data_IF_175078284918
#
_entry.id   IF_175078284918
#
_cell.length_a   1.000
_cell.length_b   1.000
_cell.length_c   1.000
_cell.angle_alpha   90.00
_cell.angle_beta   90.00
_cell.angle_gamma   90.00
#
_symmetry.space_group_name_H-M   'P 1'
#
loop_
_entity.id
_entity.type
_entity.pdbx_description
1 polymer ?
#
# COMPACT_ATOMS: atom_id res chain seq x y z
N UNK A 1 2.01 -3.00 9.95
CA UNK A 1 2.00 -4.10 11.23
C UNK A 1 0.69 -4.58 10.81
N UNK A 2 -0.48 -4.35 11.27
CA UNK A 2 -1.60 -5.39 11.80
C UNK A 2 -2.24 -6.28 10.51
N UNK A 3 -1.93 -5.50 9.00
CA UNK A 3 -2.67 -5.60 7.82
C UNK A 3 -1.23 -6.95 6.87
N UNK A 4 -0.51 -7.08 7.55
CA UNK A 4 0.54 -7.75 7.35
C UNK A 4 0.52 -8.77 8.50
N UNK A 5 -0.36 -9.56 8.91
CA UNK A 5 -0.71 -10.65 9.74
C UNK A 5 0.29 -10.19 11.07
N UNK A 6 0.87 -9.07 11.98
CA UNK A 6 1.77 -8.69 12.48
C UNK A 6 0.83 -9.22 13.89
N UNK A 7 0.97 -9.78 15.02
CA UNK A 7 0.18 -9.77 16.37
C UNK A 7 0.39 -8.73 17.20
N UNK A 8 0.07 -8.14 18.38
CA UNK A 8 0.14 -7.37 19.21
C UNK A 8 1.78 -7.78 20.04
N UNK A 9 1.95 -9.18 20.19
CA UNK A 9 3.31 -9.79 20.76
C UNK A 9 4.34 -9.23 19.62
N UNK A 10 4.39 -9.87 18.47
CA UNK A 10 5.05 -9.41 17.45
C UNK A 10 5.45 -8.16 16.90
N UNK A 11 5.01 -7.22 17.40
CA UNK A 11 5.30 -5.98 17.44
C UNK A 11 6.03 -5.41 18.32
N UNK A 12 5.71 -5.74 19.54
CA UNK A 12 6.68 -5.40 20.81
C UNK A 12 7.80 -6.68 20.36
N UNK A 13 8.15 -7.11 20.12
CA UNK A 13 8.83 -8.39 20.23
C UNK A 13 10.20 -7.52 18.90
N UNK A 14 9.30 -7.00 17.65
CA UNK A 14 10.62 -6.62 16.47
C UNK A 14 10.81 -5.16 16.88
N UNK A 15 9.65 -4.10 17.01
CA UNK A 15 9.61 -2.64 17.21
C UNK A 15 10.19 -2.27 18.59
N UNK A 16 10.58 -1.37 18.95
CA UNK A 16 11.21 -0.53 20.74
C UNK A 16 10.03 -0.16 20.72
N UNK A 17 8.52 -0.45 20.58
CA UNK A 17 7.43 0.09 20.94
C UNK A 17 7.08 -0.30 22.43
N UNK A 18 6.64 0.75 23.50
CA UNK A 18 6.59 0.43 24.97
C UNK A 18 5.38 -0.04 24.68
N UNK A 19 5.01 -0.92 25.32
CA UNK A 19 3.70 -1.91 25.83
C UNK A 19 2.18 -1.13 26.15
N UNK A 20 2.72 0.02 26.46
CA UNK A 20 1.33 1.02 27.15
C UNK A 20 1.43 1.59 25.71
N UNK A 21 2.19 2.58 25.12
CA UNK A 21 2.32 2.98 24.08
C UNK A 21 1.39 2.43 22.85
N UNK A 22 1.56 0.81 22.69
CA UNK A 22 1.15 0.02 21.58
C UNK A 22 -0.65 -0.28 22.19
N UNK A 23 -0.81 -0.39 23.60
CA UNK A 23 -2.08 -0.29 23.91
C UNK A 23 -3.20 0.52 23.89
N UNK A 24 -2.79 1.88 24.01
CA UNK A 24 -2.88 3.11 23.21
C UNK A 24 -3.54 3.30 21.79
N UNK A 25 -2.34 2.89 20.86
CA UNK A 25 -2.69 3.38 19.92
C UNK A 25 -3.84 1.76 19.27
N UNK A 26 -3.60 0.85 19.66
CA UNK A 26 -4.83 -0.27 19.09
C UNK A 26 -6.03 0.23 20.03
N UNK A 27 -6.08 1.48 21.12
CA UNK A 27 -7.06 1.96 21.03
C UNK A 27 -7.78 2.63 20.49
N UNK A 28 -7.18 3.40 20.34
CA UNK A 28 -7.62 4.45 18.60
C UNK A 28 -7.83 3.98 17.29
N UNK A 29 -6.93 3.04 17.19
CA UNK A 29 -7.90 2.11 15.91
C UNK A 29 -9.23 1.40 16.36
N UNK A 30 -9.12 0.84 17.42
CA UNK A 30 -10.78 0.54 17.39
C UNK A 30 -11.33 1.48 17.81
N UNK A 31 -11.31 2.49 18.38
CA UNK A 31 -12.08 3.16 18.65
C UNK A 31 -12.59 4.15 17.05
N UNK A 32 -11.82 4.06 15.91
CA UNK A 32 -11.76 4.53 14.57
C UNK A 32 -12.71 3.50 13.71
N UNK A 33 -13.30 2.31 14.62
CA UNK A 33 -13.68 1.07 13.61
C UNK A 33 -12.97 0.05 13.08
N UNK A 34 -12.04 0.76 13.03
CA UNK A 34 -10.88 -0.42 11.91
C UNK A 34 -10.55 -1.86 12.45
N UNK A 35 -10.58 -2.01 13.83
CA UNK A 35 -10.09 -3.18 14.66
C UNK A 35 -11.42 -3.76 15.66
N UNK A 36 -11.31 -4.93 16.18
CA UNK A 36 -12.12 -5.00 16.95
C UNK A 36 -10.63 -5.61 18.08
N UNK A 37 -10.63 -5.60 19.53
CA UNK A 37 -9.60 -6.09 20.49
C UNK A 37 -10.62 -6.84 21.24
N UNK A 38 -10.10 -7.81 21.19
CA UNK A 38 -10.34 -9.11 22.37
C UNK A 38 -9.56 -9.39 23.81
N UNK A 39 -9.69 -10.02 24.28
CA UNK A 39 -9.02 -10.61 25.88
C UNK A 39 -7.72 -11.33 25.32
N UNK A 40 -6.99 -10.96 26.02
CA UNK A 40 -5.36 -11.02 25.97
C UNK A 40 -4.74 -10.54 24.60
N UNK A 41 -4.72 -9.28 24.53
CA UNK A 41 -4.27 -8.41 23.49
C UNK A 41 -4.56 -9.58 22.06
N UNK A 42 -5.25 -10.28 21.52
CA UNK A 42 -6.02 -10.02 20.21
C UNK A 42 -6.76 -9.01 19.24
N UNK A 43 -6.45 -8.94 18.49
CA UNK A 43 -6.43 -7.69 17.57
C UNK A 43 -7.06 -8.78 16.53
N UNK A 44 -8.45 -8.40 16.11
CA UNK A 44 -9.41 -8.79 14.98
C UNK A 44 -9.51 -7.15 13.74
N UNK A 45 -8.58 -7.39 12.69
CA UNK A 45 -9.01 -6.82 11.75
C UNK A 45 -10.60 -6.45 11.20
N UNK A 46 -10.96 -5.02 10.66
CA UNK A 46 -12.55 -5.05 10.53
C UNK A 46 -12.23 -4.56 9.18
N UNK A 47 -10.72 -3.93 8.87
CA UNK A 47 -10.94 -3.78 7.12
C UNK A 47 -10.23 -4.75 6.22
N UNK A 48 -10.60 -4.89 5.01
CA UNK A 48 -10.44 -5.58 4.42
C UNK A 48 -8.92 -4.81 4.05
N UNK A 49 -7.72 -6.22 3.57
CA UNK A 49 -6.24 -6.13 3.35
C UNK A 49 -6.82 -4.96 2.13
N UNK A 50 -7.19 -5.17 0.84
CA UNK A 50 -7.58 -4.22 -0.35
C UNK A 50 -8.44 -2.93 0.16
N UNK A 51 -7.74 -2.56 0.72
CA UNK A 51 -8.93 -1.53 1.29
C UNK A 51 -8.35 0.07 0.61
N UNK A 52 -9.57 0.56 -0.44
CA UNK A 52 -9.94 1.19 -0.84
C UNK A 52 -10.20 3.16 -0.28
N UNK A 53 -8.89 3.80 -0.43
CA UNK A 53 -8.94 4.91 0.36
C UNK A 53 -10.07 5.96 -0.49
N UNK A 54 -11.40 6.61 0.72
CA UNK A 54 -11.56 7.14 -0.01
C UNK A 54 -10.93 8.46 -0.61
N UNK A 55 -11.40 9.23 -2.12
CA UNK A 55 -10.65 10.46 -2.27
C UNK A 55 -11.19 11.31 -1.08
N UNK A 56 -9.56 12.36 -1.04
CA UNK A 56 -9.45 13.43 -0.63
C UNK A 56 -9.57 13.14 1.39
N UNK A 57 -9.61 11.66 1.54
CA UNK A 57 -10.02 11.22 2.72
C UNK A 57 -8.32 11.33 3.55
N UNK A 58 -8.20 11.16 4.97
CA UNK A 58 -7.27 11.61 5.83
C UNK A 58 -5.80 10.62 5.69
N UNK A 59 -6.26 9.31 4.98
CA UNK A 59 -5.27 8.34 4.75
C UNK A 59 -5.02 8.25 3.38
N UNK A 60 -5.67 9.04 2.47
CA UNK A 60 -5.09 9.30 0.84
C UNK A 60 -4.44 10.09 1.16
N UNK A 61 -4.46 11.29 1.88
CA UNK A 61 -3.84 12.70 2.10
C UNK A 61 -2.04 12.32 2.83
N UNK A 62 -2.46 11.23 3.54
CA UNK A 62 -1.10 10.94 4.61
C UNK A 62 -0.10 9.95 3.27
N UNK A 63 -0.90 9.18 2.42
CA UNK A 63 0.07 8.05 1.95
C UNK A 63 0.26 8.90 0.57
N UNK A 64 -0.43 10.72 0.18
CA UNK A 64 0.25 11.42 -1.35
C UNK A 64 1.09 12.01 -0.22
N UNK A 65 1.27 12.41 0.71
CA UNK A 65 2.26 13.74 1.22
C UNK A 65 3.52 12.84 1.77
N UNK A 66 3.72 11.79 2.21
CA UNK A 66 4.69 10.47 2.98
C UNK A 66 4.90 9.69 2.18
N UNK A 67 4.22 8.52 2.12
CA UNK A 67 4.19 7.29 1.56
C UNK A 67 4.78 7.53 0.25
N UNK A 68 3.72 7.97 -0.28
CA UNK A 68 4.22 7.79 -2.05
C UNK A 68 5.55 8.52 -2.08
N UNK A 69 6.08 10.05 -1.48
CA UNK A 69 7.19 10.63 -1.88
C UNK A 69 8.34 9.86 -1.51
N UNK A 70 8.69 8.96 -0.55
CA UNK A 70 9.00 8.33 0.52
C UNK A 70 9.53 7.16 -0.23
N UNK A 71 8.72 6.46 -1.12
CA UNK A 71 8.83 4.99 -1.91
C UNK A 71 9.53 5.69 -3.09
N UNK A 72 9.07 6.36 -3.81
CA UNK A 72 9.42 7.48 -5.45
C UNK A 72 11.15 7.52 -4.75
N UNK A 73 11.40 7.99 -3.74
CA UNK A 73 12.79 8.48 -3.75
C UNK A 73 13.68 7.85 -3.56
N UNK A 74 13.23 6.07 -2.72
CA UNK A 74 14.61 4.89 -2.94
C UNK A 74 15.07 5.10 -3.96
N UNK A 75 16.19 4.56 -4.22
CA UNK A 75 16.82 4.39 -5.28
C UNK A 75 16.93 3.43 -5.93
N UNK A 76 15.81 2.09 -5.43
CA UNK A 76 16.04 1.05 -6.47
C UNK A 76 16.87 0.18 -6.45
N UNK A 77 17.78 0.04 -5.87
CA UNK A 77 19.45 -0.51 -6.07
C UNK A 77 19.35 -1.81 -4.99
N UNK A 78 18.48 -2.49 -4.18
CA UNK A 78 18.05 -4.02 -4.10
C UNK A 78 18.10 -4.51 -4.75
N UNK A 79 18.47 -6.28 -4.73
CA UNK A 79 18.16 -7.37 -5.74
C UNK A 79 16.92 -7.25 -5.51
N UNK A 80 16.30 -7.44 -6.52
CA UNK A 80 14.83 -7.42 -6.81
C UNK A 80 13.88 -5.92 -6.93
N UNK A 81 14.92 -4.84 -6.49
CA UNK A 81 13.87 -3.82 -6.56
C UNK A 81 13.82 -3.49 -8.27
N UNK A 82 12.87 -2.96 -8.44
CA UNK A 82 12.44 -2.50 -10.08
C UNK A 82 11.60 -1.14 -10.29
N UNK A 83 12.32 -0.35 -11.06
CA UNK A 83 11.78 0.95 -11.11
C UNK A 83 11.89 1.39 -12.67
N UNK A 84 10.37 1.21 -13.39
CA UNK A 84 10.14 0.97 -14.71
C UNK A 84 8.79 2.12 -14.92
N UNK A 85 9.24 2.80 -16.07
CA UNK A 85 8.20 4.33 -16.07
C UNK A 85 8.30 4.34 -17.76
N UNK A 86 6.92 3.88 -18.41
CA UNK A 86 7.01 3.64 -19.44
C UNK A 86 5.76 4.71 -19.92
N UNK A 87 6.12 5.33 -21.44
CA UNK A 87 4.99 6.31 -21.85
C UNK A 87 5.38 6.29 -23.02
N UNK A 88 3.84 6.40 -23.94
CA UNK A 88 3.68 5.84 -25.53
C UNK A 88 2.31 6.16 -25.39
N UNK A 89 2.30 6.42 -27.35
CA UNK A 89 0.91 6.29 -27.40
C UNK A 89 0.10 5.18 -27.61
N UNK A 90 -1.25 4.80 -26.60
CA UNK A 90 -2.19 3.58 -26.93
C UNK A 90 -2.92 3.87 -27.37
N UNK A 91 -3.75 3.11 -28.37
CA UNK A 91 -5.29 3.16 -28.50
C UNK A 91 -6.08 2.60 -27.13
N UNK A 92 -7.49 3.15 -27.44
CA UNK A 92 -8.26 2.68 -26.54
C UNK A 92 -8.05 1.45 -26.34
N UNK A 93 -8.66 0.52 -26.91
CA UNK A 93 -8.68 -1.45 -27.02
C UNK A 93 -7.35 -1.25 -25.71
N UNK A 94 -5.75 -1.19 -26.36
CA UNK A 94 -4.71 -1.13 -25.65
C UNK A 94 -4.77 -0.84 -24.15
N UNK A 95 -5.31 0.49 -23.78
CA UNK A 95 -5.49 1.04 -22.35
C UNK A 95 -6.60 -0.04 -21.53
N UNK A 96 -7.57 -0.48 -22.15
CA UNK A 96 -8.36 -1.11 -21.61
C UNK A 96 -7.74 -2.62 -21.05
N UNK A 97 -7.19 -2.60 -21.65
CA UNK A 97 -6.82 -4.31 -21.57
C UNK A 97 -5.53 -3.98 -20.72
N UNK A 98 -4.54 -3.36 -20.61
CA UNK A 98 -3.97 -2.84 -19.70
C UNK A 98 -4.18 -2.50 -18.50
N UNK A 99 -5.22 -1.80 -18.39
CA UNK A 99 -6.13 -1.14 -17.09
C UNK A 99 -6.75 -2.76 -16.24
N UNK A 100 -7.14 -3.49 -17.01
CA UNK A 100 -7.55 -5.33 -16.48
C UNK A 100 -6.46 -6.01 -16.07
N UNK A 101 -5.27 -5.98 -16.74
CA UNK A 101 -4.54 -6.49 -16.47
C UNK A 101 -3.59 -6.08 -14.92
N UNK A 102 -3.48 -4.63 -15.19
CA UNK A 102 -2.97 -4.08 -13.64
C UNK A 102 -4.15 -4.64 -12.37
N UNK A 103 -5.21 -4.42 -12.83
CA UNK A 103 -6.17 -4.34 -11.81
C UNK A 103 -6.32 -6.14 -11.50
N UNK A 104 -5.77 -7.35 -12.10
CA UNK A 104 -5.58 -8.66 -11.82
C UNK A 104 -4.24 -8.73 -10.97
N UNK A 105 -3.27 -8.15 -11.85
CA UNK A 105 -2.03 -7.98 -10.97
C UNK A 105 -2.24 -7.29 -9.10
N UNK A 106 -3.08 -6.59 -9.22
CA UNK A 106 -3.42 -5.97 -7.79
C UNK A 106 -4.03 -6.86 -6.76
N UNK A 107 -5.37 -8.28 -7.58
CA UNK A 107 -5.70 -8.88 -7.13
C UNK A 107 -4.64 -10.01 -6.40
N UNK A 108 -4.18 -10.48 -7.60
CA UNK A 108 -3.04 -11.63 -7.45
C UNK A 108 -2.31 -11.15 -6.13
N UNK A 109 -1.57 -9.68 -5.74
CA UNK A 109 -0.57 -9.58 -4.68
C UNK A 109 -1.69 -9.41 -3.40
N UNK A 110 -2.69 -9.34 -3.67
CA UNK A 110 -4.09 -9.38 -1.92
C UNK A 110 -3.57 -11.10 -2.07
N UNK A 111 -3.87 -11.68 -2.91
CA UNK A 111 -4.09 -13.30 -2.92
C UNK A 111 -2.77 -13.74 -2.43
N UNK A 112 -1.20 -13.29 -2.69
CA UNK A 112 0.03 -13.74 -2.37
C UNK A 112 0.36 -13.38 -0.97
N UNK A 113 0.00 -12.08 -0.50
CA UNK A 113 -0.04 -11.30 0.92
C UNK A 113 -0.90 -12.38 1.47
N UNK A 114 -2.28 -12.51 1.70
CA UNK A 114 -2.95 -13.37 2.75
C UNK A 114 -2.69 -15.04 2.61
N UNK A 115 -2.23 -16.00 1.31
CA UNK A 115 -1.90 -16.57 1.52
C UNK A 115 -0.27 -16.89 2.20
N UNK A 116 0.66 -15.71 2.29
CA UNK A 116 1.65 -16.27 2.78
C UNK A 116 1.97 -15.49 4.36
N UNK A 117 0.89 -14.65 4.64
CA UNK A 117 0.26 -14.32 6.28
C UNK A 117 -0.02 -15.30 6.55
N UNK A 118 -0.01 -16.95 6.48
CA UNK A 118 0.07 -17.95 7.56
C UNK A 118 1.74 -18.48 8.02
N UNK A 119 2.61 -17.91 7.25
CA UNK A 119 3.83 -18.14 7.54
C UNK A 119 4.27 -17.66 8.58
N UNK A 120 5.40 -18.16 9.29
CA UNK A 120 6.15 -17.77 10.24
C UNK A 120 6.69 -16.33 10.09
N UNK A 121 6.75 -14.98 10.56
CA UNK A 121 7.15 -13.91 10.56
C UNK A 121 8.91 -14.06 9.73
N UNK A 122 9.52 -14.43 9.92
CA UNK A 122 10.89 -14.72 9.69
C UNK A 122 10.90 -15.64 8.46
N UNK A 123 9.64 -16.21 7.66
CA UNK A 123 9.89 -16.13 6.63
C UNK A 123 9.03 -15.08 5.00
N UNK A 124 8.86 -14.10 5.89
CA UNK A 124 8.10 -13.35 4.78
C UNK A 124 8.95 -11.97 4.98
N UNK A 125 8.77 -10.99 3.95
CA UNK A 125 9.26 -10.14 3.52
C UNK A 125 8.60 -8.75 3.70
N UNK A 126 8.61 -7.64 3.96
CA UNK A 126 8.00 -6.60 3.75
C UNK A 126 8.20 -6.31 2.07
N UNK A 127 7.10 -6.24 1.38
CA UNK A 127 6.85 -5.83 -0.17
C UNK A 127 5.97 -4.84 -0.35
N UNK A 128 6.28 -4.02 -1.37
CA UNK A 128 5.58 -2.86 -1.58
C UNK A 128 5.20 -2.49 -2.71
N UNK A 129 4.37 -2.47 -4.25
CA UNK A 129 4.27 -3.03 -4.92
C UNK A 129 3.24 -1.33 -5.72
N UNK A 130 3.65 -0.48 -6.15
CA UNK A 130 3.01 0.59 -6.49
C UNK A 130 2.70 0.22 -7.70
N UNK A 131 1.69 0.52 -8.29
CA UNK A 131 0.97 0.43 -9.56
C UNK A 131 0.38 1.59 -10.14
N UNK A 132 0.98 2.49 -11.05
CA UNK A 132 -0.24 3.66 -11.35
C UNK A 132 -0.63 3.56 -13.09
N UNK A 133 -1.41 3.93 -13.35
CA UNK A 133 -1.94 4.58 -15.34
C UNK A 133 -2.65 5.70 -15.06
N UNK A 134 -2.25 6.77 -15.83
CA UNK A 134 -3.07 7.86 -16.22
C UNK A 134 -2.49 8.27 -18.05
N UNK A 135 -3.65 9.10 -18.41
CA UNK A 135 -3.17 9.81 -19.42
C UNK A 135 -2.13 10.91 -19.04
N UNK A 136 -1.47 11.19 -19.08
CA UNK A 136 -0.14 11.74 -18.85
C UNK A 136 0.28 13.11 -20.20
N UNK A 137 0.76 14.24 -19.79
CA UNK A 137 1.51 14.95 -20.97
C UNK A 137 2.99 15.55 -19.57
N UNK A 138 3.89 15.49 -19.66
CA UNK A 138 4.86 16.34 -19.24
C UNK A 138 3.98 17.44 -19.33
N UNK A 139 4.49 18.11 -18.14
CA UNK A 139 4.35 19.37 -17.94
C UNK A 139 5.22 20.51 -18.84
N UNK A 140 6.36 20.22 -19.02
CA UNK A 140 7.33 21.07 -19.58
C UNK A 140 6.50 20.73 -21.39
N UNK A 141 5.95 19.72 -21.74
CA UNK A 141 5.29 20.40 -23.29
C UNK A 141 4.14 21.05 -23.03
N UNK A 142 3.82 21.13 -22.50
CA UNK A 142 2.48 22.51 -22.36
C UNK A 142 2.87 23.44 -23.11
N UNK A 143 4.16 24.53 -22.88
CA UNK A 143 4.09 25.58 -23.42
C UNK A 143 4.39 25.63 -24.97
N UNK A 144 4.24 23.91 -25.34
CA UNK A 144 4.73 23.52 -26.94
C UNK A 144 3.34 23.54 -27.73
N UNK A 145 2.42 23.37 -26.55
CA UNK A 145 1.01 22.88 -27.21
C UNK A 145 0.51 23.95 -28.31
N UNK A 146 -0.17 23.81 -28.99
CA UNK A 146 -0.97 24.43 -30.21
C UNK A 146 -1.96 24.84 -29.66
N UNK A 147 -2.47 25.82 -29.38
CA UNK A 147 -4.03 26.48 -28.87
C UNK A 147 -4.70 26.21 -30.23
N UNK A 148 -5.53 24.88 -30.00
CA UNK A 148 -6.86 24.74 -30.76
C UNK A 148 -8.12 25.17 -30.05
#
# INVERSE_FOLDING_TARGET
LLLNDYTATMIVEEYSLDPLALQRLLYQLDRMGLIDQTPGNQVRLKVARGLRWRAGGPIRRFFDLQVREEFLRAQFDQPGDQFNFLSGMLSESSVALLRRRLAALAAEFEQLSKADGLLPVDKRHGFSLMVASRNWTFSLFDRFKRLR
#
